data_IF_479942611497
#
_entry.id   IF_479942611497
#
_cell.length_a   1.000
_cell.length_b   1.000
_cell.length_c   1.000
_cell.angle_alpha   90.00
_cell.angle_beta   90.00
_cell.angle_gamma   90.00
#
_symmetry.space_group_name_H-M   'P 1'
#
loop_
_entity.id
_entity.type
_entity.pdbx_description
1 polymer ?
#
# COMPACT_ATOMS: atom_id res chain seq x y z
N UNK A 1 10.74 16.29 23.36
CA UNK A 1 10.66 14.69 23.60
C UNK A 1 9.54 14.51 22.34
N UNK A 2 10.14 14.66 21.17
CA UNK A 2 9.63 14.51 19.90
C UNK A 2 9.85 12.96 19.19
N UNK A 3 9.69 12.16 19.34
CA UNK A 3 9.96 10.85 19.17
C UNK A 3 8.59 10.06 18.24
N UNK A 4 7.53 10.75 17.64
CA UNK A 4 6.73 10.53 17.19
C UNK A 4 5.96 9.80 15.87
N UNK A 5 6.76 11.35 14.75
CA UNK A 5 6.88 10.74 13.53
C UNK A 5 8.00 9.88 12.94
N UNK A 6 8.94 9.19 13.70
CA UNK A 6 9.93 8.42 13.22
C UNK A 6 9.48 7.01 12.17
N UNK A 7 8.35 6.68 11.89
CA UNK A 7 7.71 5.79 11.31
C UNK A 7 6.70 5.82 10.04
N UNK A 8 6.66 6.88 9.89
CA UNK A 8 6.05 8.08 8.72
C UNK A 8 6.85 7.48 7.35
N UNK A 9 8.08 7.52 7.53
CA UNK A 9 8.94 7.25 6.44
C UNK A 9 10.08 6.58 6.36
N UNK A 10 10.01 5.28 5.83
CA UNK A 10 10.99 4.41 6.46
C UNK A 10 12.21 4.88 6.19
N UNK A 11 13.11 4.36 7.49
CA UNK A 11 14.90 3.78 7.16
C UNK A 11 14.84 2.80 6.49
N UNK A 12 15.85 2.86 5.47
CA UNK A 12 16.34 1.71 4.70
C UNK A 12 16.55 0.64 5.38
N UNK A 13 15.52 -0.21 5.45
CA UNK A 13 16.17 -1.73 5.67
C UNK A 13 15.70 -2.23 3.99
N UNK A 14 17.46 -2.43 3.48
CA UNK A 14 18.06 -3.38 2.66
C UNK A 14 17.02 -4.01 1.55
N UNK A 15 17.28 -3.35 0.42
CA UNK A 15 16.37 -4.05 -0.53
C UNK A 15 16.04 -5.44 -0.83
N UNK A 16 15.31 -6.30 -1.81
CA UNK A 16 15.22 -7.87 -1.84
C UNK A 16 16.50 -8.04 -2.86
N UNK A 17 17.66 -8.28 -2.23
CA UNK A 17 18.56 -9.07 -2.49
C UNK A 17 18.54 -10.36 -2.47
N UNK A 18 18.06 -11.46 -2.76
CA UNK A 18 17.90 -12.61 -2.41
C UNK A 18 16.53 -13.36 -2.03
N UNK A 19 15.43 -13.68 -3.30
CA UNK A 19 14.17 -13.96 -3.13
C UNK A 19 14.55 -15.28 -4.52
N UNK A 20 15.42 -15.69 -4.48
CA UNK A 20 15.27 -16.88 -5.59
C UNK A 20 16.35 -18.20 -4.57
N UNK A 21 15.88 -19.14 -3.93
CA UNK A 21 16.38 -20.00 -3.26
C UNK A 21 15.69 -20.87 -2.62
N UNK A 22 14.54 -21.81 -3.13
CA UNK A 22 14.44 -23.09 -2.72
C UNK A 22 13.41 -24.21 -3.57
N UNK A 23 14.21 -24.74 -4.41
CA UNK A 23 14.05 -26.13 -5.11
C UNK A 23 15.18 -26.92 -4.91
N UNK A 24 14.70 -28.21 -3.56
CA UNK A 24 15.34 -29.05 -3.26
C UNK A 24 15.78 -30.48 -4.49
N UNK A 25 17.13 -30.39 -4.35
CA UNK A 25 17.32 -31.51 -5.32
C UNK A 25 16.64 -32.81 -4.93
N UNK A 26 15.98 -33.57 -5.85
CA UNK A 26 16.14 -34.94 -5.64
C UNK A 26 16.13 -35.60 -6.75
N UNK A 27 17.23 -36.11 -7.28
CA UNK A 27 17.68 -37.17 -8.60
C UNK A 27 16.19 -38.39 -8.57
N UNK A 28 16.02 -38.40 -9.94
CA UNK A 28 15.07 -39.26 -10.38
C UNK A 28 14.79 -39.59 -11.68
N UNK A 29 15.67 -40.53 -12.19
CA UNK A 29 15.27 -40.47 -13.64
C UNK A 29 13.92 -40.88 -14.48
N UNK A 30 14.10 -39.93 -15.56
CA UNK A 30 13.52 -40.62 -16.84
C UNK A 30 12.67 -39.57 -17.96
N UNK A 31 13.53 -39.86 -19.39
CA UNK A 31 12.50 -38.89 -20.24
C UNK A 31 11.28 -39.41 -20.78
N UNK A 32 10.71 -38.79 -21.96
CA UNK A 32 10.90 -37.28 -21.91
C UNK A 32 9.69 -37.43 -22.59
N UNK A 33 8.42 -36.09 -22.43
CA UNK A 33 7.51 -35.58 -23.54
C UNK A 33 7.33 -33.58 -23.26
N UNK A 34 7.05 -33.60 -24.80
CA UNK A 34 6.56 -32.19 -24.70
C UNK A 34 5.84 -31.26 -24.19
N UNK A 35 6.55 -29.97 -23.65
CA UNK A 35 5.76 -28.87 -23.05
C UNK A 35 5.94 -27.59 -23.24
N UNK A 36 5.70 -26.54 -24.49
CA UNK A 36 6.16 -25.36 -25.01
C UNK A 36 5.92 -24.60 -23.40
N UNK A 37 7.22 -24.45 -23.18
CA UNK A 37 7.37 -23.43 -21.76
C UNK A 37 6.31 -21.72 -22.22
N UNK A 38 4.95 -21.85 -22.25
CA UNK A 38 3.76 -20.54 -22.21
C UNK A 38 5.30 -19.61 -21.54
N UNK A 39 5.59 -18.52 -22.04
CA UNK A 39 6.14 -17.09 -21.41
C UNK A 39 5.18 -16.65 -20.30
N UNK A 40 6.25 -16.47 -18.97
CA UNK A 40 5.75 -15.88 -17.80
C UNK A 40 5.23 -14.39 -18.48
N UNK A 41 3.91 -14.37 -18.05
CA UNK A 41 3.23 -12.98 -18.95
C UNK A 41 4.20 -12.01 -18.17
N UNK A 42 4.15 -11.36 -18.48
CA UNK A 42 4.72 -9.54 -18.84
C UNK A 42 4.01 -8.88 -17.53
N UNK A 43 4.67 -8.47 -16.43
CA UNK A 43 3.86 -8.01 -15.54
C UNK A 43 2.98 -6.73 -16.22
N UNK A 44 1.71 -6.77 -15.57
CA UNK A 44 0.74 -5.74 -16.39
C UNK A 44 1.17 -4.62 -15.97
N UNK A 45 1.19 -3.31 -16.47
CA UNK A 45 1.69 -2.43 -16.08
C UNK A 45 0.34 -1.63 -16.93
N UNK A 46 -1.09 -1.67 -15.97
CA UNK A 46 -1.70 -0.83 -16.81
C UNK A 46 -1.97 0.47 -15.61
N UNK A 47 -1.84 1.58 -16.44
CA UNK A 47 -1.52 3.03 -15.95
C UNK A 47 -2.79 3.84 -15.60
N UNK A 48 -3.79 3.34 -16.54
CA UNK A 48 -4.94 4.15 -16.42
C UNK A 48 -6.00 3.55 -15.98
N UNK A 49 -6.06 2.07 -16.45
CA UNK A 49 -7.19 1.17 -15.55
C UNK A 49 -6.90 0.61 -14.78
N UNK A 50 -7.74 0.49 -13.81
CA UNK A 50 -7.10 -0.44 -12.23
C UNK A 50 -7.79 -1.27 -12.89
N UNK A 51 -6.65 -2.62 -12.19
CA UNK A 51 -6.19 -3.70 -12.22
C UNK A 51 -8.00 -4.39 -11.95
N UNK A 52 -8.31 -5.35 -12.47
CA UNK A 52 -9.42 -6.15 -12.26
C UNK A 52 -9.30 -6.92 -10.77
N UNK A 53 -8.26 -7.65 -10.17
CA UNK A 53 -7.62 -8.24 -8.87
C UNK A 53 -8.07 -6.89 -8.09
N UNK A 54 -7.69 -6.41 -8.25
CA UNK A 54 -8.45 -5.18 -7.13
C UNK A 54 -9.53 -4.62 -6.85
N UNK A 55 -10.43 -4.53 -8.56
CA UNK A 55 -11.50 -4.13 -7.96
C UNK A 55 -12.73 -4.83 -7.78
N UNK A 56 -12.24 -6.49 -7.46
CA UNK A 56 -12.37 -7.73 -7.47
C UNK A 56 -12.56 -7.62 -5.38
N UNK A 57 -11.38 -7.25 -5.01
CA UNK A 57 -10.75 -7.02 -3.81
C UNK A 57 -11.82 -5.45 -2.49
N UNK A 58 -11.81 -4.71 -4.06
CA UNK A 58 -12.41 -3.61 -3.63
C UNK A 58 -13.58 -3.76 -2.96
N UNK A 59 -14.67 -4.49 -3.90
CA UNK A 59 -16.09 -4.85 -3.76
C UNK A 59 -16.27 -5.68 -2.88
N UNK A 60 -15.19 -6.30 -2.26
CA UNK A 60 -15.53 -7.58 -1.46
C UNK A 60 -15.41 -6.61 -0.18
N UNK A 61 -14.34 -5.83 -0.02
CA UNK A 61 -14.28 -4.64 0.96
C UNK A 61 -15.90 -3.91 1.27
N UNK A 62 -16.40 -3.26 -0.13
CA UNK A 62 -17.32 -2.51 0.46
C UNK A 62 -18.48 -3.64 1.00
N UNK A 63 -18.77 -4.45 0.36
CA UNK A 63 -19.65 -5.05 0.91
C UNK A 63 -19.13 -6.17 2.19
N UNK A 64 -18.36 -6.31 2.92
CA UNK A 64 -17.61 -6.67 3.92
C UNK A 64 -18.09 -4.92 5.68
N UNK A 65 -17.64 -3.96 5.00
CA UNK A 65 -18.29 -2.62 5.56
C UNK A 65 -19.60 -2.22 5.22
N UNK A 66 -20.31 -2.92 4.82
CA UNK A 66 -21.79 -2.46 4.42
C UNK A 66 -22.60 -3.00 5.19
N UNK A 67 -22.45 -4.84 5.23
CA UNK A 67 -22.75 -5.79 6.00
C UNK A 67 -22.39 -5.94 7.47
N UNK A 68 -21.61 -5.05 7.58
CA UNK A 68 -21.30 -4.90 9.41
C UNK A 68 -22.09 -3.56 9.48
N UNK A 69 -21.29 -2.09 8.87
CA UNK A 69 -21.46 -1.22 9.43
C UNK A 69 -23.18 -0.38 9.06
N UNK A 70 -23.28 -1.17 7.76
CA UNK A 70 -25.09 -0.85 7.23
C UNK A 70 -24.93 0.55 6.62
N UNK A 71 -23.52 1.06 6.35
CA UNK A 71 -23.47 2.17 5.37
C UNK A 71 -22.93 1.98 3.91
N UNK A 72 -22.85 2.78 2.70
CA UNK A 72 -22.46 2.54 1.96
C UNK A 72 -21.36 3.42 1.84
N UNK A 73 -19.86 2.98 1.40
CA UNK A 73 -18.85 3.43 0.74
C UNK A 73 -18.66 4.66 -0.81
N UNK A 74 -18.50 5.32 -0.27
CA UNK A 74 -18.18 6.26 -1.75
C UNK A 74 -17.26 6.30 -2.69
N UNK A 75 -16.08 6.28 -1.89
CA UNK A 75 -14.54 6.84 -2.17
C UNK A 75 -13.95 7.92 -1.56
N UNK A 76 -14.66 8.06 -1.12
CA UNK A 76 -14.11 9.48 -0.37
C UNK A 76 -13.37 9.12 0.82
N UNK A 77 -12.53 10.46 1.28
CA UNK A 77 -11.85 10.28 2.65
C UNK A 77 -13.11 10.79 3.71
N UNK A 78 -14.20 11.16 3.39
CA UNK A 78 -15.33 11.01 4.44
C UNK A 78 -15.84 9.86 5.02
N UNK A 79 -15.51 9.02 4.48
CA UNK A 79 -16.35 7.64 4.75
C UNK A 79 -15.11 6.32 5.29
N UNK A 80 -13.39 6.62 5.07
CA UNK A 80 -12.51 6.52 5.76
C UNK A 80 -12.63 5.92 7.04
N UNK A 81 -13.48 6.64 8.20
CA UNK A 81 -13.44 6.48 9.55
C UNK A 81 -14.63 4.85 9.59
N UNK A 82 -15.59 4.73 8.93
CA UNK A 82 -16.00 3.39 8.76
C UNK A 82 -15.49 2.48 8.78
N UNK A 83 -14.80 2.47 7.63
CA UNK A 83 -13.76 1.47 7.53
C UNK A 83 -12.63 1.20 8.53
N UNK A 84 -12.21 2.28 9.45
CA UNK A 84 -11.52 1.98 10.71
C UNK A 84 -12.33 1.70 11.68
N UNK A 85 -13.73 2.13 11.87
CA UNK A 85 -14.85 1.42 13.03
C UNK A 85 -15.02 -0.24 12.17
N UNK A 86 -15.11 -0.57 11.56
CA UNK A 86 -15.21 -1.98 10.48
C UNK A 86 -13.43 -2.80 10.92
N UNK A 87 -12.61 -2.63 11.25
CA UNK A 87 -11.11 -2.82 11.21
C UNK A 87 -11.23 -3.24 12.88
N UNK A 88 -11.38 -2.03 13.50
CA UNK A 88 -11.32 -2.38 15.32
C UNK A 88 -12.56 -2.97 15.44
N UNK A 89 -13.53 -3.50 14.83
CA UNK A 89 -14.62 -4.44 14.83
C UNK A 89 -13.80 -6.19 14.80
N UNK A 90 -13.18 -6.33 13.23
CA UNK A 90 -12.34 -7.38 12.88
C UNK A 90 -11.49 -8.22 14.13
N UNK A 91 -10.64 -6.75 14.61
CA UNK A 91 -9.56 -6.91 15.54
C UNK A 91 -10.05 -7.50 16.66
N UNK A 92 -10.78 -7.06 17.36
CA UNK A 92 -11.56 -7.32 18.31
C UNK A 92 -12.18 -9.01 18.51
N UNK A 93 -11.93 -9.35 17.60
CA UNK A 93 -13.17 -11.12 16.54
C UNK A 93 -11.67 -11.67 15.99
N UNK A 94 -10.20 -11.49 16.22
CA UNK A 94 -9.29 -11.87 15.44
C UNK A 94 -9.06 -13.21 15.50
N UNK A 95 -9.29 -13.37 16.81
CA UNK A 95 -8.75 -14.70 17.05
C UNK A 95 -9.71 -16.12 16.19
N UNK A 96 -11.32 -15.31 16.18
CA UNK A 96 -12.21 -16.02 15.60
C UNK A 96 -12.06 -16.18 13.84
N UNK A 97 -11.47 -15.22 13.71
CA UNK A 97 -11.56 -14.94 12.23
C UNK A 97 -10.43 -14.68 11.60
N UNK A 98 -9.14 -15.76 11.94
CA UNK A 98 -7.81 -15.80 11.86
C UNK A 98 -7.69 -16.24 10.19
N UNK A 99 -8.97 -17.66 9.97
CA UNK A 99 -8.69 -17.45 8.17
C UNK A 99 -9.27 -16.72 7.38
N UNK A 100 -10.45 -15.73 8.25
CA UNK A 100 -10.50 -14.53 7.20
C UNK A 100 -9.52 -13.22 7.29
N UNK A 101 -8.69 -13.33 7.76
CA UNK A 101 -7.67 -12.08 8.40
C UNK A 101 -6.88 -11.81 6.42
N UNK A 102 -6.23 -12.80 6.03
CA UNK A 102 -5.94 -12.16 4.47
C UNK A 102 -6.38 -11.75 3.94
N UNK A 103 -8.06 -12.28 3.60
CA UNK A 103 -8.83 -11.78 2.43
C UNK A 103 -9.12 -10.41 3.02
N UNK A 104 -9.76 -10.23 4.65
CA UNK A 104 -9.96 -8.54 5.12
C UNK A 104 -8.72 -7.68 4.79
N UNK A 105 -7.50 -7.86 5.06
CA UNK A 105 -6.18 -7.06 4.97
C UNK A 105 -6.13 -6.70 3.21
N UNK A 106 -6.65 -8.11 2.42
CA UNK A 106 -5.91 -7.76 0.76
C UNK A 106 -7.22 -6.72 0.28
N UNK A 107 -8.20 -7.05 0.71
CA UNK A 107 -10.05 -6.25 0.81
C UNK A 107 -9.60 -4.62 0.75
N UNK A 108 -9.16 -4.41 2.45
CA UNK A 108 -9.11 -3.14 2.65
C UNK A 108 -7.63 -2.42 2.17
N UNK A 109 -7.12 -3.31 1.95
CA UNK A 109 -5.47 -2.41 1.21
C UNK A 109 -5.58 -2.20 -0.18
N UNK A 110 -6.68 -2.46 -0.86
CA UNK A 110 -7.08 -2.30 -2.33
C UNK A 110 -8.06 -1.15 -2.11
N UNK A 111 -8.96 -1.19 -1.41
CA UNK A 111 -10.03 -0.40 -0.96
C UNK A 111 -9.37 1.21 -0.41
N UNK A 112 -8.44 1.25 0.65
CA UNK A 112 -7.52 2.43 0.93
C UNK A 112 -6.88 3.14 -0.26
N UNK A 113 -6.28 2.01 -0.95
CA UNK A 113 -5.32 2.15 -2.34
C UNK A 113 -6.20 3.18 -3.71
N UNK A 114 -7.84 2.84 -3.77
CA UNK A 114 -8.15 3.48 -4.45
C UNK A 114 -8.76 4.53 -3.70
N UNK A 115 -8.93 4.99 -3.28
CA UNK A 115 -9.24 6.14 -2.16
C UNK A 115 -7.86 6.91 -2.23
N UNK A 116 -7.10 6.55 -1.90
CA UNK A 116 -5.43 7.00 -2.07
C UNK A 116 -5.31 7.65 -3.61
N UNK A 117 -5.25 6.39 -4.22
CA UNK A 117 -4.88 6.83 -5.87
C UNK A 117 -5.89 8.06 -6.45
N UNK A 118 -7.40 8.18 -6.04
CA UNK A 118 -8.04 8.76 -6.62
C UNK A 118 -7.49 10.55 -6.35
N UNK A 119 -7.44 10.42 -4.84
CA UNK A 119 -7.22 11.29 -4.47
C UNK A 119 -5.58 12.44 -4.43
N UNK A 120 -4.37 11.19 -5.08
CA UNK A 120 -3.49 11.56 -5.57
C UNK A 120 -2.92 12.20 -6.93
N UNK A 121 -4.11 11.83 -8.10
CA UNK A 121 -4.12 11.08 -9.32
C UNK A 121 -2.90 10.60 -9.69
N UNK A 122 -2.82 9.21 -8.59
CA UNK A 122 -2.31 8.22 -8.95
C UNK A 122 -2.86 6.91 -9.77
N UNK A 123 -1.98 6.10 -10.27
CA UNK A 123 -1.49 4.85 -10.94
C UNK A 123 -1.25 3.81 -9.61
N UNK A 124 -2.26 2.43 -10.22
CA UNK A 124 -1.26 1.13 -9.59
C UNK A 124 0.17 0.46 -10.19
N UNK A 125 0.61 0.09 -9.57
CA UNK A 125 1.78 -0.67 -9.68
C UNK A 125 1.49 -2.44 -9.24
N UNK A 126 1.27 -3.08 -9.83
CA UNK A 126 0.68 -4.75 -9.58
C UNK A 126 2.22 -5.88 -10.36
N UNK A 127 3.26 -5.60 -9.82
CA UNK A 127 4.22 -6.37 -10.35
C UNK A 127 3.64 -7.78 -11.05
N UNK A 128 2.76 -8.36 -10.00
CA UNK A 128 2.72 -9.53 -9.52
C UNK A 128 1.53 -10.47 -8.78
N UNK A 129 1.10 -11.44 -8.80
CA UNK A 129 0.38 -11.86 -7.64
C UNK A 129 0.47 -11.77 -6.52
N UNK A 130 1.74 -11.18 -6.00
CA UNK A 130 1.87 -11.14 -4.61
C UNK A 130 1.74 -10.04 -4.45
N UNK A 131 0.41 -9.57 -3.78
CA UNK A 131 -0.20 -8.08 -3.14
C UNK A 131 0.82 -7.28 -1.92
N UNK A 132 1.78 -8.12 -1.57
CA UNK A 132 2.73 -7.42 -0.47
C UNK A 132 3.21 -6.34 -2.02
N UNK A 133 3.68 -6.37 -2.59
CA UNK A 133 4.75 -5.48 -3.98
C UNK A 133 3.44 -4.43 -4.64
N UNK A 134 2.19 -4.62 -3.94
CA UNK A 134 1.47 -3.82 -4.84
C UNK A 134 1.11 -2.45 -4.02
N UNK A 135 1.56 -1.01 -5.37
CA UNK A 135 1.64 0.43 -4.66
C UNK A 135 0.79 0.75 -5.40
N UNK A 136 0.35 2.11 -4.95
CA UNK A 136 -0.34 3.29 -5.56
C UNK A 136 1.29 4.10 -5.52
N UNK A 137 0.90 4.82 -6.34
CA UNK A 137 1.98 5.79 -7.10
C UNK A 137 1.20 7.26 -7.59
N UNK A 138 1.93 8.22 -7.22
CA UNK A 138 1.72 9.80 -7.83
C UNK A 138 1.94 9.64 -9.01
N UNK A 139 1.42 10.47 -10.26
CA UNK A 139 1.52 11.01 -11.42
C UNK A 139 2.78 12.66 -11.53
N UNK A 140 1.71 13.30 -10.31
CA UNK A 140 2.37 14.86 -9.25
C UNK A 140 3.55 14.64 -8.92
N UNK A 141 3.77 13.69 -8.27
CA UNK A 141 5.02 14.02 -7.20
C UNK A 141 5.77 12.67 -7.21
N UNK A 142 6.76 12.45 -7.03
CA UNK A 142 7.53 10.88 -6.42
C UNK A 142 7.34 10.29 -5.13
N UNK A 143 5.94 9.77 -4.76
CA UNK A 143 5.29 9.46 -3.81
C UNK A 143 4.87 8.05 -4.22
N UNK A 144 4.79 6.77 -3.96
CA UNK A 144 4.20 5.88 -3.61
C UNK A 144 4.39 5.25 -1.84
N UNK A 145 2.88 4.72 -1.39
CA UNK A 145 2.44 3.90 -0.68
C UNK A 145 2.06 2.35 -0.84
N UNK A 146 2.42 1.82 -0.27
CA UNK A 146 1.89 0.35 0.01
C UNK A 146 0.70 0.55 0.88
N UNK A 147 -0.28 0.38 0.32
CA UNK A 147 -1.91 0.23 0.86
C UNK A 147 -2.33 -1.07 1.58
N UNK A 148 -1.47 -2.23 1.47
CA UNK A 148 -1.57 -2.85 2.15
C UNK A 148 -0.83 -3.43 3.46
N UNK A 149 0.22 -2.58 3.87
CA UNK A 149 1.07 -2.40 4.53
C UNK A 149 0.29 -1.53 5.59
N UNK A 150 -0.33 -0.23 5.18
CA UNK A 150 -1.35 0.18 6.33
C UNK A 150 -2.55 -0.48 6.19
N UNK A 151 -3.13 -1.30 5.46
CA UNK A 151 -4.10 -1.60 6.33
C UNK A 151 -3.54 -3.36 6.91
N UNK A 152 -2.30 -3.73 7.06
CA UNK A 152 -1.96 -4.91 7.89
C UNK A 152 -1.71 -3.78 9.07
N UNK A 153 -0.63 -2.62 9.60
CA UNK A 153 -0.87 -2.02 10.40
C UNK A 153 -2.23 -1.78 11.23
N UNK A 154 -3.12 -1.41 10.48
CA UNK A 154 -4.39 -0.78 11.28
C UNK A 154 -4.99 -2.57 12.01
N UNK A 155 -4.88 -3.13 10.88
CA UNK A 155 -5.39 -4.95 11.19
C UNK A 155 -4.96 -5.14 12.42
N UNK A 156 -3.31 -5.30 12.81
CA UNK A 156 -2.31 -5.88 13.84
C UNK A 156 -2.17 -4.73 14.29
N UNK A 157 -2.34 -3.57 14.68
CA UNK A 157 -1.86 -2.99 15.58
C UNK A 157 -0.31 -2.43 15.34
N UNK A 158 -0.59 -2.09 14.07
CA UNK A 158 1.51 -2.25 13.58
C UNK A 158 2.68 -3.07 14.81
N UNK A 159 2.10 -4.27 14.81
CA UNK A 159 2.66 -5.49 14.79
C UNK A 159 3.82 -6.07 13.94
N UNK A 160 5.07 -5.97 14.25
CA UNK A 160 6.16 -6.22 13.18
C UNK A 160 5.62 -7.85 11.76
N UNK A 161 6.06 -7.24 10.68
CA UNK A 161 5.59 -8.27 9.56
C UNK A 161 6.67 -8.33 8.78
N UNK A 162 6.85 -9.38 8.14
CA UNK A 162 8.15 -9.85 7.00
C UNK A 162 8.19 -8.88 5.52
N UNK A 163 6.83 -8.47 5.76
CA UNK A 163 6.10 -7.78 4.40
C UNK A 163 6.94 -6.58 4.10
N UNK A 164 6.90 -5.43 2.77
CA UNK A 164 6.94 -3.99 3.38
C UNK A 164 6.33 -3.28 4.26
N UNK A 165 6.70 -2.27 4.12
CA UNK A 165 6.05 -1.25 5.47
C UNK A 165 4.82 -0.30 4.88
N UNK A 166 4.18 -0.09 5.66
CA UNK A 166 3.25 0.83 5.41
C UNK A 166 3.46 2.90 5.17
N UNK A 167 5.22 2.72 5.48
CA UNK A 167 5.61 3.66 4.90
C UNK A 167 5.64 4.53 3.70
N UNK A 168 5.79 5.84 3.43
CA UNK A 168 5.83 6.22 2.75
C UNK A 168 7.24 6.23 1.82
N UNK A 169 6.87 6.19 0.32
CA UNK A 169 8.01 6.08 -0.68
C UNK A 169 8.50 7.46 -1.12
N UNK A 170 9.30 7.81 -0.95
CA UNK A 170 9.81 9.05 -1.22
C UNK A 170 11.64 9.16 -1.63
N UNK A 171 11.61 10.20 -2.56
CA UNK A 171 13.44 10.47 -2.74
C UNK A 171 14.51 10.76 -1.29
N UNK A 172 15.77 10.76 -0.93
CA UNK A 172 15.67 10.79 0.22
C UNK A 172 16.12 12.95 0.43
N UNK A 173 16.09 13.26 -0.58
CA UNK A 173 15.85 14.95 -0.17
C UNK A 173 14.20 15.29 0.41
N UNK A 174 13.30 14.26 -0.24
CA UNK A 174 11.92 14.58 -0.22
C UNK A 174 11.32 14.02 1.14
N UNK A 175 11.89 12.65 1.55
CA UNK A 175 11.67 12.36 2.64
C UNK A 175 11.97 13.28 4.28
N UNK A 176 12.87 14.02 3.92
CA UNK A 176 13.43 14.85 5.11
C UNK A 176 12.66 16.23 5.21
N UNK A 177 12.45 16.45 3.92
CA UNK A 177 11.21 17.99 3.90
C UNK A 177 9.62 17.56 4.23
N UNK A 178 9.21 16.09 3.91
CA UNK A 178 8.17 16.00 4.21
C UNK A 178 7.97 15.66 6.04
N UNK A 179 9.30 14.74 6.45
CA UNK A 179 9.70 14.69 7.63
C UNK A 179 9.14 15.90 8.51
N UNK A 180 10.11 17.08 8.26
CA UNK A 180 10.24 18.50 8.78
C UNK A 180 8.47 18.97 8.79
N UNK A 181 8.26 18.59 7.60
CA UNK A 181 6.61 19.03 7.44
C UNK A 181 5.70 18.56 9.00
N UNK A 182 5.79 17.21 9.21
CA UNK A 182 5.03 16.32 9.61
C UNK A 182 5.21 16.77 11.43
N UNK A 183 6.49 16.97 11.46
CA UNK A 183 7.07 17.04 12.57
C UNK A 183 6.83 18.63 13.32
N UNK A 184 5.74 19.61 12.17
CA UNK A 184 5.55 20.48 12.64
C UNK A 184 4.13 20.52 13.04
N UNK A 185 3.36 19.24 13.27
CA UNK A 185 2.18 18.97 13.44
C UNK A 185 1.49 18.68 15.05
N UNK A 186 0.50 18.72 15.38
CA UNK A 186 0.04 18.35 16.50
C UNK A 186 0.67 16.38 16.77
N UNK A 187 0.86 16.24 18.28
CA UNK A 187 1.02 15.30 18.18
C UNK A 187 -0.69 14.15 17.95
N UNK A 188 -0.35 13.05 17.42
CA UNK A 188 -1.74 11.95 17.19
C UNK A 188 -1.73 11.23 18.78
N UNK A 189 -3.08 10.66 19.00
CA UNK A 189 -3.14 9.77 19.88
C UNK A 189 -2.37 8.77 19.49
N UNK A 190 -1.90 7.64 20.54
CA UNK A 190 -1.50 6.33 20.16
C UNK A 190 -2.49 5.47 19.17
N UNK A 191 -3.53 5.25 20.08
CA UNK A 191 -4.84 4.67 19.57
C UNK A 191 -4.99 4.84 18.32
N UNK A 192 -4.96 5.76 17.76
CA UNK A 192 -5.63 6.13 16.37
C UNK A 192 -4.29 6.29 15.21
N UNK A 193 -3.00 6.15 15.69
CA UNK A 193 -2.02 5.86 14.72
C UNK A 193 -1.66 5.29 13.96
N UNK A 194 -2.69 4.12 13.58
CA UNK A 194 -2.59 3.33 12.64
C UNK A 194 -3.51 3.47 12.08
N UNK A 195 -4.77 4.13 11.93
CA UNK A 195 -6.25 4.52 11.33
C UNK A 195 -5.52 4.58 9.97
N UNK A 196 -6.84 4.19 8.79
CA UNK A 196 -6.36 4.37 7.65
C UNK A 196 -6.80 5.88 7.19
N UNK A 197 -7.77 6.92 7.92
CA UNK A 197 -8.15 7.90 8.26
C UNK A 197 -6.57 8.42 8.29
N UNK A 198 -6.30 8.64 9.26
CA UNK A 198 -4.74 9.24 9.50
C UNK A 198 -4.05 8.91 8.81
N UNK A 199 -3.34 7.98 8.71
CA UNK A 199 -2.92 7.53 7.17
C UNK A 199 -3.22 8.26 5.95
N UNK A 200 -4.37 8.21 5.46
CA UNK A 200 -4.86 9.74 4.51
C UNK A 200 -4.10 10.97 4.70
N UNK A 201 -4.56 11.50 5.37
CA UNK A 201 -4.39 12.98 6.41
C UNK A 201 -2.64 13.29 6.11
N UNK A 202 -1.99 11.90 6.50
CA UNK A 202 -0.52 11.72 6.59
C UNK A 202 0.07 12.14 4.80
N UNK A 203 -0.88 11.00 4.06
CA UNK A 203 -0.40 11.13 2.44
C UNK A 203 -0.80 12.78 1.75
N UNK A 204 -2.06 12.95 2.17
CA UNK A 204 -2.96 14.29 1.73
C UNK A 204 -1.23 15.19 2.36
N UNK A 205 -1.05 15.37 3.01
CA UNK A 205 0.13 16.14 3.40
C UNK A 205 1.59 16.12 3.10
N UNK A 206 2.02 15.00 2.53
CA UNK A 206 2.64 14.76 2.26
C UNK A 206 3.08 15.10 0.91
N UNK A 207 1.90 15.00 -0.18
CA UNK A 207 1.49 15.30 -1.49
C UNK A 207 1.00 16.65 -1.76
N UNK A 208 0.90 17.12 -1.07
CA UNK A 208 0.36 18.99 -0.94
C UNK A 208 1.62 19.68 -0.80
N UNK A 209 2.74 19.13 0.37
CA UNK A 209 3.81 19.57 0.49
C UNK A 209 5.26 19.85 -0.48
N UNK A 210 5.06 18.10 -1.17
CA UNK A 210 5.85 17.90 -2.17
C UNK A 210 5.11 18.66 -3.89
N UNK A 211 3.83 19.02 -4.14
CA UNK A 211 3.17 19.48 -5.12
C UNK A 211 3.37 21.27 -4.68
N UNK A 212 3.71 21.73 -3.65
CA UNK A 212 3.94 23.13 -3.29
C UNK A 212 4.85 23.14 -3.52
N UNK A 213 6.32 22.45 -3.42
CA UNK A 213 7.90 22.19 -3.91
C UNK A 213 7.86 22.50 -5.20
N UNK A 214 7.71 21.85 -5.88
CA UNK A 214 7.79 21.49 -7.27
C UNK A 214 7.31 22.28 -8.26
N UNK A 215 5.81 23.07 -7.89
CA UNK A 215 4.98 23.90 -8.26
C UNK A 215 5.51 25.56 -8.50
N UNK A 216 6.62 25.53 -8.58
CA UNK A 216 7.97 26.58 -9.18
C UNK A 216 8.59 26.65 -10.39
N UNK A 217 8.25 25.06 -10.52
CA UNK A 217 9.72 24.88 -11.23
C UNK A 217 9.10 24.05 -12.95
N UNK A 218 7.61 23.62 -13.45
CA UNK A 218 7.50 23.29 -14.26
C UNK A 218 6.73 21.64 -14.06
N UNK A 219 5.74 21.77 -14.67
CA UNK A 219 4.58 20.22 -14.85
C UNK A 219 5.37 19.06 -14.75
N UNK A 220 6.22 18.47 -13.63
CA UNK A 220 7.19 17.23 -13.86
C UNK A 220 5.89 16.45 -13.74
N UNK A 221 5.68 15.28 -14.38
CA UNK A 221 4.57 13.86 -14.59
C UNK A 221 5.78 12.74 -14.03
N UNK A 222 4.80 11.67 -13.28
CA UNK A 222 6.05 10.44 -13.36
C UNK A 222 5.20 9.59 -13.95
N UNK A 223 5.86 8.40 -14.34
CA UNK A 223 5.25 7.22 -14.61
C UNK A 223 5.64 6.03 -14.23
N UNK A 224 4.78 4.75 -14.50
CA UNK A 224 5.16 3.16 -13.88
C UNK A 224 6.53 3.22 -13.91
N UNK A 225 7.74 3.30 -15.04
CA UNK A 225 8.74 3.63 -15.04
C UNK A 225 9.72 4.03 -13.81
N UNK A 226 9.54 5.22 -13.46
CA UNK A 226 10.05 6.05 -12.72
C UNK A 226 10.27 5.58 -11.49
N UNK A 227 9.17 4.43 -10.92
CA UNK A 227 8.96 3.99 -9.81
C UNK A 227 9.65 2.53 -9.93
N UNK A 228 10.16 1.81 -10.99
CA UNK A 228 10.58 0.81 -10.93
C UNK A 228 12.49 0.98 -11.17
N UNK A 229 12.84 0.40 -10.27
CA UNK A 229 14.30 0.48 -10.03
C UNK A 229 15.00 -0.44 -10.94
N UNK A 230 16.12 0.04 -11.63
CA UNK A 230 16.84 -0.49 -12.87
C UNK A 230 17.41 -1.92 -12.15
N UNK A 231 16.91 -2.77 -13.08
CA UNK A 231 17.22 -4.09 -12.50
C UNK A 231 18.69 -3.93 -12.79
N UNK A 232 19.24 -4.21 -12.06
CA UNK A 232 21.09 -4.24 -12.09
C UNK A 232 21.67 -5.96 -12.26
#
# INVERSE_FOLDING_TARGET
MGFFWFWVVGFDVLGPADYIAFVQDSDGDSEPEANGSAPTPDPVFDTDEVPYAILELVAACVRFVKDTVGIDLDFSSDTLPLVDHYLATVRADLDERHEAAPLILRSVGAYFGEVVRRHIEGFWIVPNEDAHLWRVCSSRAFLSVNPLGAAYDALYDGKEHDGPPSALHLDKPDEQFVNARLEALPDVNEADYHRLSVRFEVIEIAIGALRDRDGADGEVTFEADDYIEPSN
#
